data_IF_598801825553
#
_entry.id   IF_598801825553
#
_cell.length_a   1.000
_cell.length_b   1.000
_cell.length_c   1.000
_cell.angle_alpha   90.00
_cell.angle_beta   90.00
_cell.angle_gamma   90.00
#
_symmetry.space_group_name_H-M   'P 1'
#
loop_
_entity.id
_entity.type
_entity.pdbx_description
1 polymer ?
#
# COMPACT_ATOMS: atom_id res chain seq x y z
N UNK A 1 34.55 -20.31 -19.46
CA UNK A 1 33.95 -20.93 -17.83
C UNK A 1 35.42 -21.07 -16.97
N UNK A 2 35.59 -19.91 -16.27
CA UNK A 2 36.18 -19.81 -15.52
C UNK A 2 36.74 -20.90 -14.15
N UNK A 3 37.63 -21.49 -13.73
CA UNK A 3 37.19 -21.97 -12.69
C UNK A 3 37.46 -21.81 -11.25
N UNK A 4 36.16 -21.40 -10.48
CA UNK A 4 36.27 -20.14 -9.41
C UNK A 4 37.06 -21.40 -8.12
N UNK A 5 37.76 -20.96 -7.25
CA UNK A 5 37.91 -21.73 -5.97
C UNK A 5 37.38 -21.27 -4.83
N UNK A 6 36.90 -22.16 -3.99
CA UNK A 6 35.88 -21.63 -2.62
C UNK A 6 37.33 -20.86 -1.71
N UNK A 7 38.35 -21.82 -1.76
CA UNK A 7 39.28 -20.47 -0.82
C UNK A 7 39.23 -18.91 -0.92
N UNK A 8 39.56 -17.98 -1.81
CA UNK A 8 38.66 -16.62 -2.32
C UNK A 8 37.45 -16.30 -0.74
N UNK A 9 36.63 -16.93 -1.52
CA UNK A 9 35.39 -16.44 -0.29
C UNK A 9 34.97 -17.05 1.04
N UNK A 10 36.15 -18.38 1.27
CA UNK A 10 36.24 -18.54 2.72
C UNK A 10 37.32 -17.20 3.60
N UNK A 11 38.10 -16.39 2.87
CA UNK A 11 38.47 -14.77 3.15
C UNK A 11 37.80 -13.98 3.73
N UNK A 12 36.33 -13.97 3.32
CA UNK A 12 35.44 -13.32 3.86
C UNK A 12 34.18 -13.87 4.74
N UNK A 13 33.92 -15.12 4.25
CA UNK A 13 32.95 -15.55 5.18
C UNK A 13 33.48 -17.02 6.02
N UNK A 14 34.10 -17.02 7.04
CA UNK A 14 34.57 -18.00 7.62
C UNK A 14 33.73 -19.58 7.75
N UNK A 15 32.55 -19.94 7.43
CA UNK A 15 32.10 -20.31 7.44
C UNK A 15 31.84 -21.08 5.91
N UNK A 16 31.82 -22.24 5.63
CA UNK A 16 31.18 -23.17 4.26
C UNK A 16 30.20 -22.93 4.01
N UNK A 17 29.50 -23.46 5.32
CA UNK A 17 27.72 -23.87 4.95
C UNK A 17 26.83 -22.08 4.63
N UNK A 18 27.38 -21.33 5.61
CA UNK A 18 26.89 -19.75 5.49
C UNK A 18 27.47 -19.07 4.34
N UNK A 19 28.27 -19.29 3.32
CA UNK A 19 29.04 -19.13 1.81
C UNK A 19 27.68 -19.40 1.35
N UNK A 20 27.12 -20.74 0.77
CA UNK A 20 26.48 -21.39 0.32
C UNK A 20 25.24 -20.69 0.31
N UNK A 21 24.87 -20.60 1.87
CA UNK A 21 23.28 -19.54 2.36
C UNK A 21 23.36 -18.49 1.10
N UNK A 22 24.89 -17.20 1.29
CA UNK A 22 24.67 -16.05 1.43
C UNK A 22 24.53 -15.95 -0.41
N UNK A 23 25.68 -17.26 -1.18
CA UNK A 23 25.33 -17.21 -2.38
C UNK A 23 23.91 -17.64 -2.95
N UNK A 24 23.20 -18.45 -2.43
CA UNK A 24 22.26 -18.29 -2.67
C UNK A 24 21.02 -17.53 -2.60
N UNK A 25 20.76 -16.89 -2.04
CA UNK A 25 20.44 -15.48 -1.56
C UNK A 25 20.62 -14.19 -2.73
N UNK A 26 22.30 -13.77 -2.85
CA UNK A 26 22.51 -12.83 -3.85
C UNK A 26 22.18 -13.64 -4.90
N UNK A 27 22.29 -15.05 -5.41
CA UNK A 27 21.88 -15.68 -6.76
C UNK A 27 20.20 -15.35 -7.13
N UNK A 28 19.72 -15.42 -6.44
CA UNK A 28 18.45 -15.50 -5.90
C UNK A 28 17.96 -13.73 -6.75
N UNK A 29 18.81 -12.78 -6.06
CA UNK A 29 18.59 -10.95 -6.59
C UNK A 29 19.04 -11.43 -7.67
N UNK A 30 20.13 -11.70 -8.37
CA UNK A 30 20.21 -11.90 -9.43
C UNK A 30 19.55 -12.54 -10.33
N UNK A 31 18.73 -13.49 -10.33
CA UNK A 31 17.67 -14.08 -10.64
C UNK A 31 16.41 -13.39 -10.85
N UNK A 32 16.52 -12.58 -9.66
CA UNK A 32 15.39 -11.06 -9.79
C UNK A 32 15.44 -9.98 -11.12
N UNK A 33 16.63 -10.36 -11.88
CA UNK A 33 16.98 -8.89 -12.23
C UNK A 33 18.15 -8.13 -11.94
N UNK A 34 18.83 -8.09 -10.38
CA UNK A 34 19.80 -7.18 -9.49
C UNK A 34 20.82 -7.30 -10.93
N UNK A 35 21.47 -6.00 -10.89
CA UNK A 35 22.88 -5.79 -11.19
C UNK A 35 23.87 -6.54 -10.81
N UNK A 36 24.30 -6.95 -11.93
CA UNK A 36 25.66 -7.69 -11.59
C UNK A 36 27.01 -6.79 -11.52
N UNK A 37 27.65 -6.98 -10.25
CA UNK A 37 28.82 -5.87 -10.33
C UNK A 37 30.47 -6.34 -10.36
N UNK A 38 30.22 -7.96 -11.30
CA UNK A 38 31.53 -8.29 -11.70
C UNK A 38 31.43 -8.43 -13.04
N UNK A 39 32.70 -8.74 -14.35
CA UNK A 39 32.84 -8.76 -15.75
C UNK A 39 31.37 -10.11 -15.90
N UNK A 40 30.86 -10.18 -16.74
CA UNK A 40 30.03 -11.12 -17.34
C UNK A 40 30.99 -12.53 -18.10
N UNK A 41 31.67 -13.46 -17.45
CA UNK A 41 32.64 -14.09 -18.39
C UNK A 41 31.27 -15.35 -18.70
N UNK A 42 30.49 -15.14 -19.84
CA UNK A 42 29.64 -16.15 -19.76
C UNK A 42 29.00 -17.21 -18.69
N UNK A 43 29.34 -16.89 -17.69
CA UNK A 43 29.24 -17.82 -16.52
C UNK A 43 27.62 -17.91 -15.62
N UNK A 44 27.64 -18.96 -15.29
CA UNK A 44 25.98 -18.97 -14.33
C UNK A 44 25.67 -17.96 -13.37
N UNK A 45 24.92 -17.65 -12.88
CA UNK A 45 24.41 -16.94 -11.90
C UNK A 45 25.25 -17.13 -10.67
N UNK A 46 25.38 -18.59 -10.19
CA UNK A 46 25.47 -18.93 -9.49
C UNK A 46 27.09 -18.78 -8.75
N UNK A 47 27.52 -18.82 -10.11
CA UNK A 47 29.38 -18.70 -10.05
C UNK A 47 30.14 -17.22 -10.27
N UNK A 48 28.65 -16.18 -10.75
CA UNK A 48 28.97 -14.99 -10.35
C UNK A 48 28.74 -14.46 -8.78
N UNK A 49 27.74 -15.01 -7.87
CA UNK A 49 27.37 -14.30 -6.80
C UNK A 49 28.87 -14.68 -6.03
N UNK A 50 29.42 -16.13 -6.22
CA UNK A 50 30.18 -16.73 -5.36
C UNK A 50 31.76 -15.62 -5.87
N UNK A 51 31.61 -15.35 -7.25
CA UNK A 51 32.63 -14.04 -7.37
C UNK A 51 32.94 -13.09 -6.97
N UNK A 52 31.15 -12.01 -6.85
CA UNK A 52 30.91 -11.28 -6.62
C UNK A 52 31.23 -10.79 -4.34
N UNK A 53 31.20 -12.13 -4.01
CA UNK A 53 31.83 -12.36 -2.73
C UNK A 53 32.87 -12.27 -2.68
N UNK A 54 33.90 -13.08 -3.39
CA UNK A 54 35.04 -13.16 -3.00
C UNK A 54 35.89 -11.78 -3.25
N UNK A 55 35.39 -11.26 -4.54
CA UNK A 55 35.80 -9.83 -4.83
C UNK A 55 35.60 -8.96 -3.22
N UNK A 56 34.35 -9.15 -2.69
CA UNK A 56 34.06 -8.44 -1.61
C UNK A 56 33.26 -7.30 -2.10
N UNK A 57 32.78 -7.25 -3.25
CA UNK A 57 32.06 -6.04 -3.89
C UNK A 57 30.61 -6.15 -3.39
N UNK A 58 30.05 -6.96 -2.66
CA UNK A 58 28.77 -7.02 -1.79
C UNK A 58 28.92 -7.05 -0.57
N UNK A 59 28.56 -6.45 0.27
CA UNK A 59 28.66 -6.67 2.13
C UNK A 59 28.08 -7.91 2.14
N UNK A 60 28.39 -8.75 3.29
CA UNK A 60 27.83 -10.13 3.64
C UNK A 60 26.91 -10.45 4.59
N UNK A 61 26.95 -8.37 5.05
CA UNK A 61 25.78 -8.46 6.49
C UNK A 61 24.72 -8.11 5.53
N UNK A 62 24.66 -7.31 4.47
CA UNK A 62 23.33 -6.64 3.45
C UNK A 62 22.58 -8.49 2.87
N UNK A 63 23.38 -9.41 2.48
CA UNK A 63 22.96 -10.35 2.60
C UNK A 63 22.42 -11.54 3.05
N UNK A 64 22.79 -11.05 4.76
CA UNK A 64 22.02 -11.95 5.44
C UNK A 64 21.11 -11.05 6.01
N UNK A 65 20.80 -9.64 6.23
CA UNK A 65 19.91 -9.31 6.79
C UNK A 65 18.80 -9.73 5.66
N UNK A 66 18.64 -8.97 4.02
CA UNK A 66 17.94 -9.79 3.06
C UNK A 66 17.07 -10.66 3.22
N UNK A 67 18.03 -12.14 3.22
CA UNK A 67 17.72 -13.13 3.08
C UNK A 67 17.09 -13.53 4.65
N UNK A 68 17.06 -12.73 5.51
CA UNK A 68 16.29 -12.38 6.93
C UNK A 68 15.00 -12.20 6.96
N UNK A 69 14.67 -10.96 5.84
CA UNK A 69 13.53 -10.22 5.88
C UNK A 69 12.80 -11.30 4.54
N UNK A 70 13.77 -11.97 3.71
CA UNK A 70 12.80 -12.69 2.76
C UNK A 70 11.88 -14.28 3.30
N UNK A 71 12.57 -14.42 4.26
CA UNK A 71 12.64 -15.80 5.25
C UNK A 71 11.42 -15.87 6.20
N UNK A 72 11.78 -14.20 6.69
CA UNK A 72 10.48 -13.89 7.59
C UNK A 72 9.11 -13.61 7.57
N UNK A 73 8.18 -14.09 7.95
CA UNK A 73 6.58 -14.31 7.79
C UNK A 73 5.88 -13.48 8.52
N UNK A 74 5.72 -12.84 9.82
CA UNK A 74 5.54 -11.61 10.14
C UNK A 74 6.90 -10.42 9.48
N UNK A 75 6.25 -9.03 8.96
CA UNK A 75 7.35 -7.85 9.41
C UNK A 75 7.11 -7.90 10.44
N UNK A 76 8.22 -6.55 10.62
CA UNK A 76 8.17 -6.11 12.64
C UNK A 76 7.30 -4.91 11.98
N UNK A 77 6.38 -4.81 13.35
CA UNK A 77 5.81 -3.63 13.08
C UNK A 77 6.80 -2.77 13.97
N UNK A 78 6.81 -1.98 12.92
CA UNK A 78 7.73 -0.54 12.92
C UNK A 78 6.79 -0.03 14.20
N UNK A 79 7.84 0.48 15.59
CA UNK A 79 7.17 1.42 16.55
C UNK A 79 6.56 2.96 16.05
N UNK A 80 5.68 2.63 15.32
CA UNK A 80 5.26 4.31 15.11
C UNK A 80 5.19 4.60 16.48
N UNK A 81 6.02 5.47 17.33
CA UNK A 81 5.20 6.39 18.38
C UNK A 81 3.62 6.53 17.87
N UNK A 82 2.96 6.39 18.50
CA UNK A 82 1.36 7.16 18.35
C UNK A 82 1.65 8.02 19.27
N UNK A 83 1.99 9.45 18.31
CA UNK A 83 1.90 10.55 19.05
C UNK A 83 0.37 10.72 19.87
N UNK A 84 0.42 10.26 20.82
CA UNK A 84 -1.19 10.69 21.89
C UNK A 84 -0.85 12.15 22.32
N UNK A 85 -1.54 12.73 21.33
CA UNK A 85 -2.04 14.16 21.93
C UNK A 85 -2.98 13.84 23.11
N UNK A 86 -2.23 14.16 23.76
CA UNK A 86 -3.06 14.26 25.39
C UNK A 86 -3.87 15.08 25.33
N UNK A 87 -4.95 15.24 25.14
CA UNK A 87 -5.99 16.26 24.78
C UNK A 87 -6.42 16.60 26.75
N UNK A 88 -5.60 17.15 27.03
CA UNK A 88 -5.84 17.60 28.11
C UNK A 88 -6.93 18.81 28.26
N UNK A 89 -8.32 17.85 28.69
CA UNK A 89 -9.58 18.26 29.08
C UNK A 89 -9.44 19.22 30.16
N UNK A 90 -9.52 20.59 29.96
CA UNK A 90 -9.79 21.68 30.40
C UNK A 90 -11.06 21.85 31.31
N UNK A 91 -12.27 21.03 30.92
CA UNK A 91 -13.06 20.03 31.25
C UNK A 91 -13.37 19.92 32.94
N UNK A 92 -12.43 19.71 33.31
CA UNK A 92 -12.41 19.37 34.61
C UNK A 92 -12.71 20.27 35.86
N UNK A 93 -12.03 21.68 35.17
CA UNK A 93 -11.82 23.11 36.16
C UNK A 93 -12.76 23.98 35.58
N UNK A 94 -13.59 23.34 34.24
CA UNK A 94 -15.08 23.71 34.42
C UNK A 94 -16.40 23.79 35.03
N UNK A 95 -16.09 22.30 35.15
CA UNK A 95 -16.92 21.12 35.89
C UNK A 95 -17.40 21.66 37.37
N UNK A 96 -16.23 22.25 38.13
CA UNK A 96 -15.40 22.58 39.46
C UNK A 96 -16.18 23.97 39.76
N UNK A 97 -15.17 24.75 38.89
CA UNK A 97 -15.76 26.31 39.03
C UNK A 97 -17.29 27.10 39.05
N UNK A 98 -17.56 26.09 38.19
CA UNK A 98 -19.10 26.35 37.95
C UNK A 98 -18.77 27.45 37.02
N UNK A 99 -19.76 27.06 35.49
CA UNK A 99 -20.03 28.34 34.91
C UNK A 99 -19.82 29.72 35.35
N UNK A 100 -19.13 30.59 34.86
CA UNK A 100 -19.33 32.46 35.15
C UNK A 100 -20.17 32.98 34.44
N UNK A 101 -20.91 33.34 34.21
CA UNK A 101 -21.51 34.37 33.44
C UNK A 101 -20.38 35.31 32.18
N UNK A 102 -20.12 35.43 31.39
CA UNK A 102 -19.96 36.87 30.79
C UNK A 102 -19.56 37.76 31.77
N UNK A 103 -20.43 38.41 32.23
CA UNK A 103 -20.87 38.99 33.37
C UNK A 103 -20.07 39.10 34.77
N UNK A 104 -18.95 37.55 35.15
CA UNK A 104 -18.48 37.65 36.15
C UNK A 104 -18.95 36.69 37.19
N UNK A 105 -20.61 36.56 37.01
CA UNK A 105 -21.13 36.08 38.05
C UNK A 105 -21.69 34.86 37.88
N UNK A 106 -21.33 34.19 39.31
CA UNK A 106 -21.66 32.55 39.23
C UNK A 106 -23.06 32.30 38.87
N UNK A 107 -23.20 31.26 38.25
CA UNK A 107 -24.80 31.00 37.48
C UNK A 107 -24.82 30.06 38.83
N UNK A 108 -26.24 30.82 39.41
CA UNK A 108 -26.56 29.26 40.30
C UNK A 108 -27.54 28.61 39.72
N UNK A 109 -27.25 26.76 40.32
CA UNK A 109 -27.94 25.70 39.69
C UNK A 109 -29.58 25.73 38.90
N UNK A 110 -30.25 26.80 39.88
CA UNK A 110 -31.41 27.06 38.81
C UNK A 110 -31.78 27.77 38.14
N UNK A 111 -30.84 28.88 37.63
CA UNK A 111 -30.70 29.60 36.71
C UNK A 111 -29.82 28.73 35.44
N UNK A 112 -29.62 27.97 35.50
CA UNK A 112 -29.34 27.05 34.29
C UNK A 112 -30.47 26.70 33.29
N UNK A 113 -30.21 27.73 32.65
CA UNK A 113 -31.21 27.35 31.20
C UNK A 113 -30.95 26.17 30.98
N UNK A 114 -31.03 24.99 30.85
CA UNK A 114 -30.79 23.92 30.03
C UNK A 114 -30.82 23.91 28.56
N UNK A 115 -29.70 24.49 28.21
CA UNK A 115 -29.59 24.60 26.48
C UNK A 115 -29.84 23.25 26.19
N UNK A 116 -30.77 22.87 26.01
CA UNK A 116 -30.82 22.19 24.75
C UNK A 116 -29.54 21.88 23.69
N UNK A 117 -29.18 20.84 23.84
CA UNK A 117 -27.85 20.26 22.95
C UNK A 117 -28.22 20.80 21.72
N UNK A 118 -27.71 22.16 21.14
CA UNK A 118 -27.54 22.04 19.48
C UNK A 118 -26.74 20.57 19.06
N UNK A 119 -27.62 20.17 18.43
CA UNK A 119 -26.64 18.65 17.42
C UNK A 119 -26.08 19.86 16.39
N UNK A 120 -25.02 19.79 17.03
CA UNK A 120 -23.58 20.19 15.83
C UNK A 120 -24.10 19.32 14.65
N UNK A 121 -25.25 19.27 13.69
CA UNK A 121 -24.92 19.04 12.65
C UNK A 121 -23.28 18.98 11.96
N UNK A 122 -23.11 17.71 11.33
CA UNK A 122 -21.21 17.25 11.29
C UNK A 122 -21.38 18.57 10.38
N UNK A 123 -20.80 19.45 10.38
CA UNK A 123 -20.32 19.91 8.87
C UNK A 123 -20.35 19.36 8.31
N UNK A 124 -20.71 20.04 6.96
CA UNK A 124 -21.02 19.30 5.57
C UNK A 124 -19.46 19.68 5.56
N UNK A 125 -18.62 19.00 5.66
CA UNK A 125 -16.92 18.86 4.70
C UNK A 125 -17.36 19.82 3.82
N UNK A 126 -16.29 20.87 3.48
CA UNK A 126 -16.31 21.48 1.91
C UNK A 126 -16.20 20.40 0.87
N UNK A 127 -16.21 19.43 1.11
CA UNK A 127 -16.22 18.06 -0.24
C UNK A 127 -17.56 18.03 -0.54
N UNK A 128 -18.77 17.95 0.59
CA UNK A 128 -19.87 17.52 -0.40
C UNK A 128 -20.82 18.81 -0.62
N UNK A 129 -20.45 20.16 -0.55
CA UNK A 129 -20.49 21.17 -1.37
C UNK A 129 -19.97 20.97 -2.68
N UNK A 130 -18.88 20.76 -2.51
CA UNK A 130 -18.08 20.62 -4.00
C UNK A 130 -18.50 19.84 -4.40
N UNK A 131 -18.98 18.32 -4.69
CA UNK A 131 -19.18 17.65 -5.06
C UNK A 131 -20.37 17.58 -5.86
N UNK A 132 -21.53 18.46 -4.82
CA UNK A 132 -22.74 18.85 -5.42
C UNK A 132 -23.13 20.25 -6.55
N UNK A 133 -21.77 20.51 -7.03
CA UNK A 133 -21.51 21.86 -7.15
C UNK A 133 -21.04 21.69 -8.69
N UNK A 134 -20.04 19.95 -8.18
CA UNK A 134 -19.64 19.53 -9.83
C UNK A 134 -20.89 18.53 -10.59
N UNK A 135 -21.53 17.93 -9.72
CA UNK A 135 -22.71 17.23 -10.49
C UNK A 135 -23.46 17.80 -11.04
N UNK A 136 -23.91 19.34 -10.59
CA UNK A 136 -24.75 20.47 -11.32
C UNK A 136 -24.50 20.89 -12.35
N UNK A 137 -22.98 21.19 -12.83
CA UNK A 137 -22.13 21.65 -13.71
C UNK A 137 -22.24 20.45 -14.97
N UNK A 138 -21.88 19.40 -14.60
CA UNK A 138 -21.92 18.63 -15.85
C UNK A 138 -23.67 18.09 -16.77
N UNK A 139 -24.57 18.09 -16.11
CA UNK A 139 -25.85 17.61 -16.83
C UNK A 139 -26.46 19.27 -18.30
N UNK A 140 -26.39 18.93 -19.12
CA UNK A 140 -26.89 19.57 -20.00
C UNK A 140 -28.32 19.87 -19.79
N UNK A 141 -28.96 20.63 -20.04
CA UNK A 141 -30.60 20.90 -19.93
C UNK A 141 -30.79 20.92 -21.00
N UNK A 142 -31.64 19.43 -21.30
CA UNK A 142 -32.45 18.66 -22.49
C UNK A 142 -33.69 19.66 -22.75
N UNK A 143 -33.57 20.72 -23.05
CA UNK A 143 -35.43 21.33 -23.44
C UNK A 143 -36.43 20.27 -24.04
N UNK A 144 -37.55 20.33 -23.21
CA UNK A 144 -38.33 19.31 -24.18
C UNK A 144 -39.10 19.67 -24.99
N UNK A 145 -38.25 19.34 -26.11
CA UNK A 145 -39.55 19.36 -27.17
C UNK A 145 -39.29 18.21 -28.89
N UNK A 146 -38.80 16.91 -28.44
CA UNK A 146 -38.73 16.14 -29.30
C UNK A 146 -39.01 14.64 -28.43
N UNK A 147 -40.43 14.50 -28.15
CA UNK A 147 -41.24 13.29 -27.77
C UNK A 147 -42.33 13.39 -29.53
N UNK A 148 -41.94 12.02 -29.69
CA UNK A 148 -42.81 10.84 -30.86
C UNK A 148 -41.99 10.75 -31.85
N UNK A 149 -41.08 9.64 -32.31
CA UNK A 149 -41.75 8.43 -32.49
C UNK A 149 -40.76 7.77 -33.65
N UNK A 150 -40.64 6.11 -32.76
CA UNK A 150 -41.05 4.76 -32.71
C UNK A 150 -40.61 4.03 -32.71
N UNK A 151 -41.33 2.61 -32.50
CA UNK A 151 -40.26 1.60 -31.33
C UNK A 151 -40.38 -0.07 -32.63
N UNK A 152 -39.53 -0.19 -33.11
CA UNK A 152 -39.47 -1.87 -33.23
C UNK A 152 -38.39 -2.73 -32.59
N UNK A 153 -38.49 -3.73 -32.09
CA UNK A 153 -37.74 -4.99 -31.31
C UNK A 153 -37.10 -6.00 -32.42
N UNK A 154 -36.41 -6.34 -32.50
CA UNK A 154 -35.78 -7.53 -32.63
C UNK A 154 -35.64 -8.69 -32.11
N UNK A 155 -36.15 -9.88 -32.40
CA UNK A 155 -36.23 -11.12 -31.25
C UNK A 155 -34.93 -11.85 -31.73
N UNK A 156 -34.21 -12.50 -30.49
CA UNK A 156 -33.42 -13.60 -30.50
C UNK A 156 -34.05 -14.87 -31.26
N UNK A 157 -32.92 -15.65 -32.01
CA UNK A 157 -33.28 -17.02 -32.50
C UNK A 157 -31.91 -17.92 -32.17
N UNK A 158 -32.11 -18.85 -31.40
CA UNK A 158 -31.18 -19.34 -30.74
C UNK A 158 -31.04 -20.80 -31.34
N UNK A 159 -30.16 -21.81 -31.85
CA UNK A 159 -30.38 -23.21 -32.11
C UNK A 159 -30.65 -23.37 -34.07
N UNK A 160 -29.61 -24.59 -34.48
CA UNK A 160 -28.72 -25.50 -33.83
C UNK A 160 -27.73 -26.49 -35.02
N UNK A 161 -26.04 -26.62 -34.42
CA UNK A 161 -25.90 -28.01 -35.29
C UNK A 161 -25.41 -28.25 -36.30
N UNK A 162 -24.09 -28.40 -36.63
CA UNK A 162 -23.78 -28.46 -38.41
C UNK A 162 -22.17 -29.21 -37.66
N UNK A 163 -22.61 -30.71 -37.98
CA UNK A 163 -21.75 -31.80 -37.47
C UNK A 163 -21.46 -32.39 -38.66
N UNK A 164 -19.79 -32.66 -39.43
CA UNK A 164 -19.21 -33.52 -40.44
C UNK A 164 -19.46 -32.98 -41.73
N UNK A 165 -18.42 -33.10 -42.45
CA UNK A 165 -17.20 -34.83 -43.12
C UNK A 165 -17.02 -33.69 -44.48
N UNK A 166 -15.53 -34.25 -44.69
CA UNK A 166 -14.97 -34.32 -46.09
C UNK A 166 -13.88 -33.01 -46.39
N UNK A 167 -13.00 -33.12 -46.65
CA UNK A 167 -12.00 -33.10 -47.45
C UNK A 167 -10.23 -33.21 -47.56
N UNK A 168 -9.85 -34.40 -48.00
CA UNK A 168 -8.49 -34.85 -48.13
C UNK A 168 -7.78 -33.64 -49.34
N UNK A 169 -7.02 -33.38 -49.25
CA UNK A 169 -5.70 -33.19 -50.14
C UNK A 169 -4.28 -33.43 -49.36
#
# INVERSE_FOLDING_TARGET
>A
MARITVEDCLEKVDNQYDLVLLAKERTVQLNSGSPILVEEDNDKRTIISLREIGDGKISVEELEQNAIKRLRKEPDESEQQEDVEEETNDDFENLYKGQISKSGVAILPSKRTRRVPEIKKPGSSNLAKEALSELKADQPEIKEENLETEEAPLELKEEAAVEEENKSE
#
